data_IF_942862964721
#
_entry.id   IF_942862964721
#
_cell.length_a   1.000
_cell.length_b   1.000
_cell.length_c   1.000
_cell.angle_alpha   90.00
_cell.angle_beta   90.00
_cell.angle_gamma   90.00
#
_symmetry.space_group_name_H-M   'P 1'
#
loop_
_entity.id
_entity.type
_entity.pdbx_description
1 polymer ?
#
# COMPACT_ATOMS: atom_id res chain seq x y z
N UNK A 1 -6.26 12.48 9.81
CA UNK A 1 -6.52 11.58 10.18
C UNK A 1 -6.61 10.60 11.17
N UNK A 2 -7.53 10.16 12.13
CA UNK A 2 -7.14 9.79 13.47
C UNK A 2 -6.63 8.22 13.01
N UNK A 3 -5.47 7.72 13.69
CA UNK A 3 -5.65 6.56 13.76
C UNK A 3 -5.66 5.84 15.12
N UNK A 4 -6.37 5.01 14.94
CA UNK A 4 -7.64 4.19 16.57
C UNK A 4 -7.03 2.89 16.10
N UNK A 5 -6.87 1.98 17.46
CA UNK A 5 -6.89 1.05 17.73
C UNK A 5 -8.54 0.84 17.60
N UNK A 6 -8.63 -0.40 17.27
CA UNK A 6 -9.85 -1.42 17.39
C UNK A 6 -9.85 -2.34 18.45
N UNK A 7 -11.06 -2.87 19.29
CA UNK A 7 -11.27 -3.70 19.91
C UNK A 7 -10.10 -4.75 20.07
N UNK A 8 -9.86 -5.29 18.83
CA UNK A 8 -8.98 -6.61 18.80
C UNK A 8 -7.66 -6.03 18.37
N UNK A 9 -7.44 -5.15 19.18
CA UNK A 9 -5.84 -4.00 18.65
C UNK A 9 -5.45 -4.32 17.06
N UNK A 10 -6.73 -4.11 16.14
CA UNK A 10 -6.39 -3.57 14.56
C UNK A 10 -6.34 -2.23 14.63
N UNK A 11 -5.81 -1.58 14.03
CA UNK A 11 -5.56 -0.10 13.23
C UNK A 11 -6.63 0.04 12.77
N UNK A 12 -7.08 0.90 12.61
CA UNK A 12 -8.54 1.83 11.71
C UNK A 12 -8.11 3.32 11.33
N UNK A 13 -8.59 3.72 10.37
CA UNK A 13 -8.29 5.09 10.09
C UNK A 13 -7.00 5.48 8.47
N UNK A 14 -6.93 6.65 8.18
CA UNK A 14 -6.20 6.52 6.67
C UNK A 14 -4.70 7.20 7.28
N UNK A 15 -4.49 6.63 6.82
CA UNK A 15 -2.38 7.48 6.48
C UNK A 15 -2.00 7.94 4.83
N UNK A 16 -2.16 8.69 5.09
CA UNK A 16 -1.35 9.52 3.63
C UNK A 16 -0.03 9.73 3.47
N UNK A 17 0.60 9.06 2.22
CA UNK A 17 2.08 8.86 2.27
C UNK A 17 2.36 9.76 1.01
N UNK A 18 3.34 10.02 1.02
CA UNK A 18 4.33 10.31 -0.44
C UNK A 18 5.42 9.39 -1.10
N UNK A 19 5.46 8.82 -1.72
CA UNK A 19 6.45 7.88 -2.31
C UNK A 19 7.02 8.54 -3.25
N UNK A 20 8.23 9.23 -3.01
CA UNK A 20 9.21 9.65 -3.99
C UNK A 20 9.52 9.39 -5.00
N UNK A 21 9.98 9.39 -6.17
CA UNK A 21 10.59 8.63 -7.37
C UNK A 21 9.98 7.31 -7.34
N UNK A 22 8.90 6.90 -7.51
CA UNK A 22 8.60 5.25 -7.00
C UNK A 22 8.59 4.36 -8.28
N UNK A 23 9.05 4.51 -9.49
CA UNK A 23 9.23 3.89 -10.61
C UNK A 23 10.29 3.10 -10.90
N UNK A 24 11.52 3.81 -10.28
CA UNK A 24 13.33 3.33 -10.61
C UNK A 24 12.76 1.47 -9.49
N UNK A 25 12.21 1.79 -8.51
CA UNK A 25 11.84 1.21 -7.40
C UNK A 25 10.99 -0.49 -7.79
N UNK A 26 10.15 0.76 -8.58
CA UNK A 26 9.28 -0.49 -8.84
C UNK A 26 9.46 -1.73 -10.26
N UNK A 27 10.24 -0.58 -10.97
CA UNK A 27 11.03 -1.51 -12.23
C UNK A 27 11.60 -2.21 -11.58
N UNK A 28 13.13 -2.12 -10.88
CA UNK A 28 13.48 -3.09 -10.09
C UNK A 28 12.94 -4.32 -9.14
N UNK A 29 11.84 -4.00 -8.95
CA UNK A 29 10.93 -5.17 -8.32
C UNK A 29 10.18 -6.20 -9.16
N UNK A 30 9.68 -5.81 -10.12
CA UNK A 30 9.19 -6.49 -11.30
C UNK A 30 9.91 -7.06 -11.76
N UNK A 31 11.32 -6.89 -12.16
CA UNK A 31 12.40 -7.47 -12.35
C UNK A 31 13.04 -8.18 -12.02
N UNK A 32 12.77 -8.57 -10.43
CA UNK A 32 13.34 -9.33 -9.84
C UNK A 32 12.69 -10.22 -9.17
N UNK A 33 11.35 -11.13 -9.74
CA UNK A 33 10.53 -11.57 -9.59
C UNK A 33 10.27 -12.87 -8.96
N UNK A 34 10.79 -13.62 -7.92
CA UNK A 34 10.79 -14.77 -6.74
C UNK A 34 10.85 -14.65 -6.08
N UNK A 35 9.47 -14.37 -5.64
CA UNK A 35 8.26 -14.82 -4.52
C UNK A 35 7.05 -14.43 -4.56
N UNK A 36 6.13 -15.18 -3.94
CA UNK A 36 4.79 -14.91 -4.11
C UNK A 36 4.16 -14.07 -3.22
N UNK A 37 4.62 -13.96 -2.36
CA UNK A 37 4.64 -12.35 -1.28
C UNK A 37 4.68 -11.11 -2.25
N UNK A 38 5.42 -11.21 -3.43
CA UNK A 38 6.32 -10.02 -4.25
C UNK A 38 5.07 -9.70 -4.99
N UNK A 39 4.34 -10.90 -5.93
CA UNK A 39 3.75 -10.66 -6.78
C UNK A 39 2.70 -9.70 -6.40
N UNK A 40 1.47 -9.64 -5.58
CA UNK A 40 0.51 -8.88 -5.09
C UNK A 40 0.86 -7.90 -4.99
N UNK A 41 1.70 -7.37 -4.33
CA UNK A 41 2.50 -6.41 -3.97
C UNK A 41 3.21 -5.37 -5.01
N UNK A 42 3.68 -6.58 -6.10
CA UNK A 42 4.30 -5.68 -7.33
C UNK A 42 2.93 -5.15 -8.25
N UNK A 43 1.71 -5.97 -8.16
CA UNK A 43 0.68 -5.75 -9.13
C UNK A 43 -0.32 -4.76 -8.13
N UNK A 44 0.05 -4.35 -7.09
CA UNK A 44 -0.71 -3.18 -6.13
C UNK A 44 0.32 -1.85 -6.50
N UNK A 45 1.72 -1.77 -6.83
CA UNK A 45 2.03 -1.11 -6.81
C UNK A 45 2.07 -0.83 -8.27
N UNK A 46 1.80 -1.18 -9.21
CA UNK A 46 2.45 -1.63 -10.31
C UNK A 46 0.82 -0.34 -10.51
N UNK A 47 -0.64 -0.58 -9.94
CA UNK A 47 -1.57 -0.43 -10.54
C UNK A 47 -1.85 1.20 -9.91
N UNK A 48 -1.16 1.35 -8.67
CA UNK A 48 -0.99 2.67 -7.83
C UNK A 48 0.10 3.87 -8.55
N UNK A 49 0.84 3.56 -9.56
CA UNK A 49 1.76 4.33 -10.30
C UNK A 49 0.93 4.69 -11.81
N UNK A 50 0.31 3.30 -12.42
CA UNK A 50 -0.49 3.64 -13.57
C UNK A 50 -1.81 4.04 -13.56
N UNK A 51 -2.42 4.85 -12.31
CA UNK A 51 -3.27 5.86 -11.57
C UNK A 51 -2.63 7.18 -11.63
N UNK A 52 -1.44 7.58 -11.64
CA UNK A 52 -0.85 8.55 -10.97
C UNK A 52 0.42 8.73 -12.54
N UNK A 53 0.16 8.27 -13.47
CA UNK A 53 0.37 9.09 -15.01
C UNK A 53 2.45 8.71 -14.93
N UNK A 54 2.78 7.95 -14.02
CA UNK A 54 4.15 7.63 -13.79
C UNK A 54 5.16 8.48 -13.61
N UNK A 55 5.29 9.63 -13.35
CA UNK A 55 6.34 10.37 -13.55
C UNK A 55 6.04 11.64 -12.57
N UNK A 56 7.38 11.13 -11.11
CA UNK A 56 6.90 12.19 -10.38
C UNK A 56 7.18 11.55 -9.24
N UNK A 57 6.57 12.20 -7.64
CA UNK A 57 6.28 11.74 -6.37
C UNK A 57 4.44 11.65 -6.21
N UNK A 58 3.88 10.37 -6.14
CA UNK A 58 3.02 10.26 -5.86
C UNK A 58 2.19 10.05 -4.65
N UNK A 59 1.18 10.60 -4.17
CA UNK A 59 0.59 10.80 -2.79
C UNK A 59 -0.35 9.70 -3.38
N UNK A 60 -0.63 8.76 -1.91
CA UNK A 60 -1.18 7.48 -1.69
C UNK A 60 -2.06 7.91 -0.55
N UNK A 61 -3.06 6.75 -0.41
CA UNK A 61 -3.55 6.87 1.00
C UNK A 61 -3.68 5.16 1.22
N UNK A 62 -3.15 5.05 2.51
CA UNK A 62 -3.21 3.87 2.84
C UNK A 62 -4.53 4.04 3.60
N UNK A 63 -5.12 3.28 3.88
CA UNK A 63 -6.68 2.63 4.48
C UNK A 63 -6.90 1.38 4.92
N UNK A 64 -6.62 1.55 6.39
CA UNK A 64 -7.08 0.50 7.80
C UNK A 64 -8.76 0.62 8.05
N UNK A 65 -9.45 -0.41 7.37
CA UNK A 65 -10.84 -0.57 7.68
C UNK A 65 -11.04 -1.96 7.16
N UNK A 66 -11.76 -2.42 8.14
CA UNK A 66 -12.11 -3.93 8.33
C UNK A 66 -11.63 -4.83 8.89
N UNK A 67 -10.05 -4.32 9.40
CA UNK A 67 -9.04 -5.13 9.75
C UNK A 67 -8.21 -5.62 9.05
N UNK A 68 -8.77 -5.11 7.63
CA UNK A 68 -7.56 -5.01 6.30
C UNK A 68 -7.24 -3.74 6.34
N UNK A 69 -5.60 -3.76 5.58
CA UNK A 69 -5.12 -2.61 4.65
C UNK A 69 -5.06 -2.40 3.33
N UNK A 70 -5.78 -1.54 3.29
CA UNK A 70 -5.77 -1.05 1.68
C UNK A 70 -5.03 0.20 0.88
N UNK A 71 -4.53 0.25 -0.66
CA UNK A 71 -4.26 1.00 -1.05
C UNK A 71 -5.41 1.13 -2.60
N UNK A 72 -6.18 2.56 -2.30
CA UNK A 72 -7.19 2.85 -3.24
C UNK A 72 -8.47 0.95 -3.40
N UNK A 73 -8.40 0.89 -4.74
CA UNK A 73 -9.38 -0.46 -4.64
C UNK A 73 -8.30 -1.45 -3.97
N UNK A 74 -6.99 -2.13 -4.24
CA UNK A 74 -6.28 -2.78 -3.79
C UNK A 74 -5.97 -3.29 -2.60
N UNK A 75 -6.47 -4.42 -2.28
CA UNK A 75 -6.12 -4.95 -0.40
C UNK A 75 -4.69 -5.68 -0.61
N UNK A 76 -4.17 -5.04 0.52
CA UNK A 76 -2.72 -5.51 0.18
C UNK A 76 -2.39 -6.63 1.85
N UNK A 77 -2.94 -6.47 3.07
CA UNK A 77 -2.91 -7.14 4.05
C UNK A 77 -3.78 -7.10 5.14
N UNK A 78 -3.74 -8.14 6.16
CA UNK A 78 -4.28 -7.45 7.32
C UNK A 78 -3.50 -6.22 8.30
N UNK A 79 -4.46 -5.36 8.86
CA UNK A 79 -4.48 -4.08 9.20
C UNK A 79 -3.68 -4.96 10.35
N UNK A 80 -2.49 -3.62 10.87
CA UNK A 80 -1.31 -4.11 11.74
C UNK A 80 -2.19 -4.19 13.29
N UNK A 81 -1.80 -4.87 14.25
CA UNK A 81 -2.07 -4.92 15.21
C UNK A 81 -1.59 -4.27 16.39
N UNK A 82 -1.77 -3.43 17.31
CA UNK A 82 -1.02 -2.53 18.19
C UNK A 82 -0.74 -3.60 19.55
N UNK A 83 -1.39 -4.53 19.64
CA UNK A 83 -1.49 -5.54 21.01
C UNK A 83 -2.28 -6.89 20.74
#
# INVERSE_FOLDING_TARGET
DLLVAGPDGRLTGDVSLKAVKPLPAISGLARSGSGSVNRVGAAGAAAATAVTGGQGDVDLVLQFRNGRTYLGPFALAPAPKLF
#
